data_IF_211922648043
#
_entry.id   IF_211922648043
#
_cell.length_a   1.000
_cell.length_b   1.000
_cell.length_c   1.000
_cell.angle_alpha   90.00
_cell.angle_beta   90.00
_cell.angle_gamma   90.00
#
_symmetry.space_group_name_H-M   'P 1'
#
loop_
_entity.id
_entity.type
_entity.pdbx_description
1 polymer ?
#
# COMPACT_ATOMS: atom_id res chain seq x y z
N UNK A 1 -15.97 16.71 30.19
CA UNK A 1 -15.34 16.33 28.83
C UNK A 1 -16.19 15.58 28.15
N UNK A 2 -16.48 16.15 26.92
CA UNK A 2 -17.36 16.24 25.81
C UNK A 2 -17.20 14.95 25.25
N UNK A 3 -18.14 14.47 24.91
CA UNK A 3 -18.37 13.07 24.57
C UNK A 3 -17.42 13.14 22.66
N UNK A 4 -17.81 14.56 22.12
CA UNK A 4 -17.20 14.76 20.91
C UNK A 4 -15.83 14.72 20.54
N UNK A 5 -14.79 15.27 21.67
CA UNK A 5 -13.44 14.68 21.42
C UNK A 5 -13.45 13.31 21.64
N UNK A 6 -14.17 12.53 22.35
CA UNK A 6 -13.81 10.73 22.31
C UNK A 6 -14.18 10.33 20.78
N UNK A 7 -15.14 10.96 20.22
CA UNK A 7 -15.32 10.34 18.50
C UNK A 7 -14.04 11.07 17.69
N UNK A 8 -13.82 12.17 17.92
CA UNK A 8 -12.65 12.49 16.88
C UNK A 8 -11.24 11.85 17.57
N UNK A 9 -11.34 11.22 18.50
CA UNK A 9 -9.76 10.38 18.52
C UNK A 9 -10.05 9.30 18.45
N UNK A 10 -10.97 8.53 18.15
CA UNK A 10 -10.94 6.98 17.60
C UNK A 10 -11.29 7.33 15.76
N UNK A 11 -11.59 7.97 15.68
CA UNK A 11 -11.30 8.35 14.10
C UNK A 11 -9.96 8.74 13.44
N UNK A 12 -9.24 9.59 14.44
CA UNK A 12 -7.86 9.80 13.49
C UNK A 12 -7.04 8.33 14.34
N UNK A 13 -7.43 7.54 15.05
CA UNK A 13 -6.74 6.45 15.71
C UNK A 13 -6.99 5.41 14.50
N UNK A 14 -8.16 5.29 13.73
CA UNK A 14 -8.77 4.63 12.68
C UNK A 14 -7.92 5.10 11.31
N UNK A 15 -7.84 6.58 10.86
CA UNK A 15 -7.37 6.61 10.02
C UNK A 15 -5.51 6.61 9.98
N UNK A 16 -4.82 6.43 10.80
CA UNK A 16 -3.72 5.78 11.36
C UNK A 16 -3.42 4.58 10.81
N UNK A 17 -4.72 3.59 11.10
CA UNK A 17 -4.63 2.37 11.41
C UNK A 17 -4.84 1.23 9.66
N UNK A 18 -5.43 2.72 8.95
CA UNK A 18 -6.11 2.32 7.92
C UNK A 18 -4.73 2.89 6.59
N UNK A 19 -4.06 4.35 6.86
CA UNK A 19 -3.06 4.47 6.08
C UNK A 19 -1.62 3.31 6.03
N UNK A 20 -1.93 3.21 7.65
CA UNK A 20 -0.02 1.73 7.83
C UNK A 20 -0.85 0.79 7.06
N UNK A 21 -1.90 -0.24 7.24
CA UNK A 21 -2.71 -0.87 6.72
C UNK A 21 -2.22 -0.70 5.06
N UNK A 22 -2.56 0.35 3.92
CA UNK A 22 -2.51 0.23 3.04
C UNK A 22 -1.10 0.51 2.43
N UNK A 23 -0.54 0.83 2.93
CA UNK A 23 1.33 1.36 2.63
C UNK A 23 1.93 -0.44 3.24
N UNK A 24 1.20 -1.26 4.24
CA UNK A 24 1.87 -2.82 4.10
C UNK A 24 1.53 -3.25 2.77
N UNK A 25 0.40 -3.11 2.89
CA UNK A 25 -0.42 -3.72 1.61
C UNK A 25 0.14 -3.80 -0.12
N UNK A 26 0.54 -2.43 -0.09
CA UNK A 26 0.61 -2.03 -1.38
C UNK A 26 2.41 -2.10 -1.41
N UNK A 27 3.42 -2.13 -0.30
CA UNK A 27 4.48 -2.69 -0.02
C UNK A 27 4.74 -4.21 -0.74
N UNK A 28 3.72 -4.85 -0.52
CA UNK A 28 3.78 -6.45 -1.44
C UNK A 28 3.39 -6.74 -2.56
N UNK A 29 3.03 -5.79 -3.50
CA UNK A 29 3.75 -5.88 -4.95
C UNK A 29 4.61 -6.95 -5.51
N UNK A 30 4.64 -7.90 -6.10
CA UNK A 30 5.58 -7.99 -7.08
C UNK A 30 6.82 -7.24 -7.58
N UNK A 31 6.02 -6.41 -8.76
CA UNK A 31 6.59 -5.43 -9.98
C UNK A 31 6.49 -3.97 -8.74
N UNK A 32 7.84 -3.66 -9.12
CA UNK A 32 8.15 -2.36 -8.43
C UNK A 32 7.22 -0.77 -8.91
N UNK A 33 6.76 -0.82 -10.29
CA UNK A 33 5.97 0.29 -10.29
C UNK A 33 4.79 0.32 -9.40
N UNK A 34 3.95 -1.28 -9.24
CA UNK A 34 2.83 -0.85 -8.37
C UNK A 34 3.12 -0.90 -7.58
N UNK A 35 4.35 -1.21 -6.66
CA UNK A 35 4.28 -0.76 -4.94
C UNK A 35 4.79 0.41 -4.69
N UNK A 36 5.50 1.02 -5.82
CA UNK A 36 5.55 2.75 -5.74
C UNK A 36 4.50 3.46 -5.63
N UNK A 37 3.64 3.04 -6.77
CA UNK A 37 1.98 3.88 -6.92
C UNK A 37 1.38 3.87 -5.66
N UNK A 38 1.16 2.16 -5.46
CA UNK A 38 0.79 2.60 -4.36
C UNK A 38 1.09 2.93 -3.02
N UNK A 39 2.49 2.92 -2.37
CA UNK A 39 3.19 3.79 -1.67
C UNK A 39 2.74 5.24 -1.96
N UNK A 40 2.76 5.91 -2.86
CA UNK A 40 2.75 7.41 -3.76
C UNK A 40 1.36 7.81 -3.81
N UNK A 41 0.32 7.08 -3.84
CA UNK A 41 -1.25 7.40 -3.98
C UNK A 41 -1.71 7.29 -2.51
N UNK A 42 -1.14 6.33 -1.66
CA UNK A 42 -1.69 6.32 -0.09
C UNK A 42 -1.28 7.70 0.64
N UNK A 43 0.20 7.91 0.20
CA UNK A 43 0.67 8.77 0.46
C UNK A 43 0.12 10.35 0.33
N UNK A 44 -0.67 10.17 -1.03
CA UNK A 44 -1.16 11.93 -1.25
C UNK A 44 -2.32 11.94 -0.82
N UNK A 45 -3.15 11.04 -1.18
CA UNK A 45 -4.46 10.47 -0.81
C UNK A 45 -5.00 11.35 0.55
N UNK A 46 -4.12 10.94 1.81
CA UNK A 46 -3.80 11.56 2.97
C UNK A 46 -3.46 12.38 3.51
N UNK A 47 -2.62 12.83 2.42
CA UNK A 47 -2.52 14.32 2.56
C UNK A 47 -3.05 15.49 1.78
N UNK A 48 -4.16 15.00 0.87
CA UNK A 48 -4.91 15.68 0.33
C UNK A 48 -6.40 16.24 1.24
N UNK A 49 -6.30 15.45 1.93
CA UNK A 49 -7.99 14.95 3.02
C UNK A 49 -7.37 15.19 4.09
N UNK A 50 -6.09 15.93 5.10
CA UNK A 50 -5.50 15.84 6.44
C UNK A 50 -6.00 17.01 6.93
N UNK A 51 -6.97 18.06 6.48
CA UNK A 51 -7.21 19.12 6.80
C UNK A 51 -9.03 18.45 7.31
N UNK A 52 -9.63 17.58 6.10
CA UNK A 52 -11.29 17.81 6.61
C UNK A 52 -11.74 17.21 7.97
N UNK A 53 -13.03 18.61 8.31
CA UNK A 53 -13.53 18.31 9.69
C UNK A 53 -14.75 18.09 9.73
N UNK A 54 -15.27 17.54 8.25
CA UNK A 54 -16.50 17.24 8.48
C UNK A 54 -16.71 16.07 8.88
N UNK A 55 -17.06 15.51 9.59
CA UNK A 55 -17.72 14.39 10.06
C UNK A 55 -17.77 13.38 9.14
N UNK A 56 -19.09 13.49 8.48
CA UNK A 56 -19.99 12.89 7.23
C UNK A 56 -18.70 12.41 6.37
N UNK A 57 -17.80 13.70 5.46
CA UNK A 57 -16.73 13.60 5.16
C UNK A 57 -15.77 12.52 5.11
N UNK A 58 -15.30 12.97 6.54
CA UNK A 58 -14.25 11.53 7.03
C UNK A 58 -14.77 10.25 7.24
N UNK A 59 -15.83 10.19 6.96
CA UNK A 59 -16.63 8.40 6.92
C UNK A 59 -16.55 8.05 5.85
N UNK A 60 -17.31 8.75 4.55
CA UNK A 60 -17.00 8.74 3.43
C UNK A 60 -15.67 8.19 3.10
N UNK A 61 -14.34 9.04 3.75
CA UNK A 61 -13.03 8.61 3.18
C UNK A 61 -12.44 7.49 3.68
N UNK A 62 -13.15 6.67 4.76
CA UNK A 62 -13.06 6.01 5.50
C UNK A 62 -13.31 4.75 4.95
N UNK A 63 -14.72 5.05 4.52
CA UNK A 63 -15.24 3.41 3.61
C UNK A 63 -14.44 3.80 2.70
N UNK A 64 -14.07 4.66 1.45
CA UNK A 64 -13.00 4.85 0.38
C UNK A 64 -12.17 3.74 0.81
N UNK A 65 -10.94 4.35 1.26
CA UNK A 65 -9.76 3.92 1.89
C UNK A 65 -10.62 2.50 2.58
N UNK A 66 -11.17 1.87 2.97
CA UNK A 66 -11.37 0.89 3.14
C UNK A 66 -11.80 -0.17 2.13
N UNK A 67 -12.34 0.00 1.34
CA UNK A 67 -12.87 -0.68 -0.13
C UNK A 67 -11.64 -0.83 -0.63
N UNK A 68 -10.33 0.43 -0.95
CA UNK A 68 -9.09 0.28 -1.55
C UNK A 68 -8.56 -0.45 -0.87
N UNK A 69 -8.39 -0.39 -0.12
CA UNK A 69 -7.65 -1.84 0.91
C UNK A 69 -8.28 -3.19 0.59
N UNK A 70 -8.96 -3.51 0.54
CA UNK A 70 -9.46 -4.72 -0.09
C UNK A 70 -8.92 -4.96 -1.14
N UNK A 71 -9.67 -4.03 -2.52
CA UNK A 71 -8.96 -3.93 -4.15
C UNK A 71 -7.85 -4.52 -3.78
N UNK A 72 -6.46 -3.88 -3.19
CA UNK A 72 -5.14 -3.68 -3.13
C UNK A 72 -4.88 -5.36 -2.15
N UNK A 73 -5.51 -5.88 -1.35
CA UNK A 73 -5.08 -7.22 -0.83
C UNK A 73 -5.35 -8.01 -1.97
N UNK A 74 -6.42 -8.39 -2.60
CA UNK A 74 -6.74 -8.72 -4.01
C UNK A 74 -5.63 -8.80 -5.05
N UNK A 75 -5.40 -7.33 -5.39
CA UNK A 75 -4.21 -7.05 -6.41
C UNK A 75 -2.78 -7.78 -6.21
N UNK A 76 -2.56 -7.48 -4.82
CA UNK A 76 -1.26 -8.17 -4.66
C UNK A 76 -1.20 -9.57 -4.49
N UNK A 77 -2.18 -10.34 -4.19
CA UNK A 77 -2.33 -11.69 -4.71
C UNK A 77 -2.28 -12.19 -6.20
N UNK A 78 -3.31 -11.61 -6.60
CA UNK A 78 -2.59 -11.84 -8.20
C UNK A 78 -1.72 -11.51 -8.81
N UNK A 79 -1.22 -10.32 -8.18
CA UNK A 79 0.46 -9.88 -8.91
C UNK A 79 1.76 -11.15 -8.39
N UNK A 80 1.29 -11.91 -7.11
CA UNK A 80 2.12 -12.65 -7.06
C UNK A 80 1.68 -13.97 -8.12
N UNK A 81 0.97 -14.26 -8.17
CA UNK A 81 1.01 -15.43 -9.51
C UNK A 81 1.21 -14.98 -10.26
N UNK A 82 1.46 -14.11 -11.34
CA UNK A 82 2.04 -12.81 -12.48
C UNK A 82 3.23 -12.22 -12.38
N UNK A 83 4.05 -12.56 -11.10
CA UNK A 83 5.67 -12.54 -11.07
C UNK A 83 6.45 -12.25 -12.62
N UNK A 84 6.40 -11.38 -12.87
CA UNK A 84 7.31 -10.65 -14.24
C UNK A 84 8.56 -10.71 -13.85
N UNK A 85 9.53 -10.66 -14.31
CA UNK A 85 10.60 -10.26 -14.94
C UNK A 85 10.99 -8.91 -13.72
N UNK A 86 12.14 -8.88 -12.81
CA UNK A 86 12.49 -7.61 -12.34
C UNK A 86 12.73 -6.52 -13.65
N UNK A 87 12.22 -5.87 -14.03
CA UNK A 87 12.90 -4.27 -14.27
C UNK A 87 14.16 -3.76 -14.19
N UNK A 88 14.85 -3.35 -15.25
CA UNK A 88 16.43 -3.01 -15.22
C UNK A 88 16.80 -1.92 -13.92
N UNK A 89 15.85 -1.15 -13.52
CA UNK A 89 15.54 0.27 -12.69
C UNK A 89 15.47 -1.00 -10.80
N UNK A 90 15.23 -2.49 -10.79
CA UNK A 90 14.67 -2.73 -9.65
C UNK A 90 16.64 -3.46 -9.32
N UNK A 91 17.23 -4.00 -10.20
CA UNK A 91 18.45 -4.19 -10.22
C UNK A 91 20.07 -2.95 -9.61
N UNK A 92 19.87 -2.79 -8.41
CA UNK A 92 21.45 -1.92 -8.17
C UNK A 92 21.92 -2.14 -9.15
N UNK A 93 23.57 -1.11 -8.13
CA UNK A 93 23.90 -0.91 -9.52
C UNK A 93 24.94 -2.04 -10.08
N UNK A 94 25.00 -3.05 -9.83
CA UNK A 94 25.29 -4.55 -10.04
C UNK A 94 24.48 -5.20 -10.82
N UNK A 95 23.15 -4.79 -11.23
CA UNK A 95 21.81 -5.46 -11.58
C UNK A 95 21.98 -7.04 -11.75
N UNK A 96 22.00 -7.88 -10.30
CA UNK A 96 22.21 -8.97 -9.72
C UNK A 96 20.87 -8.87 -8.79
N UNK A 97 19.94 -10.06 -8.75
CA UNK A 97 18.79 -10.35 -8.05
C UNK A 97 19.66 -10.70 -6.61
N UNK A 98 19.56 -9.65 -5.70
CA UNK A 98 19.76 -10.02 -4.18
C UNK A 98 19.07 -10.86 -3.49
N UNK A 99 18.53 -11.96 -2.97
CA UNK A 99 17.25 -12.64 -2.79
C UNK A 99 17.05 -12.74 -1.24
N UNK A 100 17.16 -11.18 -0.83
CA UNK A 100 17.04 -11.04 0.43
C UNK A 100 15.55 -10.55 0.44
N UNK A 101 14.73 -10.39 -0.44
CA UNK A 101 13.00 -9.52 -0.42
C UNK A 101 12.12 -10.46 -0.89
N UNK A 102 11.91 -12.39 -0.52
CA UNK A 102 11.27 -13.02 -0.66
C UNK A 102 11.36 -12.65 -2.65
N UNK A 103 12.18 -13.33 -3.01
CA UNK A 103 12.72 -13.38 -4.53
C UNK A 103 13.08 -14.72 -4.57
N UNK A 104 11.67 -14.95 -4.96
CA UNK A 104 11.74 -17.03 -5.61
C UNK A 104 13.23 -16.98 -6.66
N UNK A 105 14.19 -17.12 -5.92
CA UNK A 105 15.53 -17.65 -6.48
C UNK A 105 15.28 -18.38 -8.03
N UNK A 106 15.45 -17.98 -9.18
CA UNK A 106 15.30 -18.53 -9.96
C UNK A 106 16.68 -19.79 -10.46
N UNK A 107 16.46 -20.62 -10.56
CA UNK A 107 17.39 -21.84 -11.12
C UNK A 107 17.04 -21.28 -12.20
N UNK A 108 18.07 -21.07 -13.24
CA UNK A 108 18.26 -20.95 -14.71
C UNK A 108 18.73 -22.59 -15.45
N UNK A 109 17.95 -22.63 -15.81
CA UNK A 109 17.66 -24.09 -16.74
C UNK A 109 18.21 -23.21 -17.90
N UNK A 110 19.66 -23.48 -17.90
CA UNK A 110 20.70 -23.45 -18.99
C UNK A 110 20.68 -24.69 -19.68
N UNK A 111 19.66 -24.22 -20.95
CA UNK A 111 19.92 -25.14 -22.09
C UNK A 111 21.38 -24.87 -22.71
#
# INVERSE_FOLDING_TARGET
MSVVAGLKGEASQQARSLYRQLLRQGGQFAAYNFREYAKRRTRDSFREHKDVQDERKVQELMQKGLKELQSLKRQTVVSQFFQLDRLVVEGGKSGKQSGERNDIMRQKDTG
#
